data_IF_665067654252
#
_entry.id   IF_665067654252
#
_cell.length_a   1.000
_cell.length_b   1.000
_cell.length_c   1.000
_cell.angle_alpha   90.00
_cell.angle_beta   90.00
_cell.angle_gamma   90.00
#
_symmetry.space_group_name_H-M   'P 1'
#
loop_
_entity.id
_entity.type
_entity.pdbx_description
1 polymer ?
#
# COMPACT_ATOMS: atom_id res chain seq x y z
N UNK A 1 23.35 40.67 -11.08
CA UNK A 1 22.73 39.69 -11.61
C UNK A 1 24.03 38.60 -11.07
N UNK A 2 23.39 37.34 -10.26
CA UNK A 2 24.46 36.37 -10.02
C UNK A 2 23.47 35.26 -9.56
N UNK A 3 23.33 34.25 -10.61
CA UNK A 3 22.24 33.32 -10.64
C UNK A 3 22.20 32.30 -9.47
N UNK A 4 21.16 32.24 -8.43
CA UNK A 4 20.34 31.26 -7.72
C UNK A 4 20.20 29.80 -8.08
N UNK A 5 20.86 29.54 -9.35
CA UNK A 5 20.43 28.24 -9.65
C UNK A 5 21.13 27.12 -9.08
N UNK A 6 20.86 25.85 -9.03
CA UNK A 6 21.04 24.55 -8.31
C UNK A 6 21.36 24.20 -6.99
N UNK A 7 20.48 24.31 -6.24
CA UNK A 7 19.96 23.63 -4.98
C UNK A 7 18.71 22.48 -5.81
N UNK A 8 19.35 21.97 -6.91
CA UNK A 8 18.76 20.66 -7.30
C UNK A 8 19.83 19.90 -8.24
N UNK A 9 20.26 19.27 -6.75
CA UNK A 9 21.23 17.88 -7.29
C UNK A 9 20.70 16.60 -6.64
N UNK A 10 20.70 16.11 -7.97
CA UNK A 10 20.90 14.26 -7.26
C UNK A 10 19.15 13.87 -6.81
N UNK A 11 18.05 14.01 -6.79
CA UNK A 11 17.04 12.83 -6.94
C UNK A 11 17.89 11.48 -7.80
N UNK A 12 18.15 10.37 -7.01
CA UNK A 12 18.59 9.30 -7.64
C UNK A 12 17.87 8.85 -8.50
N UNK A 13 17.66 8.15 -9.97
CA UNK A 13 16.72 7.45 -10.82
C UNK A 13 15.98 6.80 -10.16
N UNK A 14 16.38 6.06 -9.01
CA UNK A 14 15.59 4.91 -8.37
C UNK A 14 14.65 5.60 -7.18
N UNK A 15 14.76 6.39 -6.71
CA UNK A 15 14.33 7.33 -5.54
C UNK A 15 12.92 7.99 -5.67
N UNK A 16 12.13 7.62 -4.90
CA UNK A 16 10.89 7.40 -5.03
C UNK A 16 10.55 9.16 -4.82
N UNK A 17 9.91 9.87 -5.48
CA UNK A 17 9.72 11.44 -4.88
C UNK A 17 8.51 11.88 -3.98
N UNK A 18 7.55 11.04 -3.78
CA UNK A 18 6.78 11.39 -2.76
C UNK A 18 6.95 10.43 -1.38
N UNK A 19 7.76 10.98 -0.45
CA UNK A 19 8.08 10.45 1.05
C UNK A 19 7.18 10.99 1.69
N UNK A 20 6.13 11.59 1.57
CA UNK A 20 4.96 11.87 2.44
C UNK A 20 4.20 10.81 3.15
N UNK A 21 4.38 10.83 4.41
CA UNK A 21 3.49 9.53 5.31
C UNK A 21 2.05 9.14 4.49
N UNK A 22 1.83 8.27 3.84
CA UNK A 22 0.50 8.09 3.48
C UNK A 22 -0.74 8.52 4.33
N UNK A 23 -1.87 8.25 4.02
CA UNK A 23 -2.97 8.09 4.93
C UNK A 23 -2.85 6.71 6.47
N UNK A 24 -3.21 7.19 7.90
CA UNK A 24 -2.64 7.00 8.60
C UNK A 24 -3.88 5.74 8.86
N UNK A 25 -3.19 4.39 8.80
CA UNK A 25 -3.76 2.90 9.08
C UNK A 25 -3.84 2.63 10.32
N UNK A 26 -4.92 2.55 11.06
CA UNK A 26 -5.08 2.16 12.29
C UNK A 26 -5.02 0.86 12.56
N UNK A 27 -4.49 0.35 14.03
CA UNK A 27 -4.46 -1.07 14.35
C UNK A 27 -5.63 -1.72 14.08
N UNK A 28 -6.78 -1.10 14.42
CA UNK A 28 -7.86 -2.18 13.97
C UNK A 28 -8.35 -2.13 12.82
N UNK A 29 -7.76 -1.22 12.05
CA UNK A 29 -7.82 -1.68 10.25
C UNK A 29 -6.86 -2.72 9.91
N UNK A 30 -5.82 -2.76 10.57
CA UNK A 30 -4.70 -4.19 10.30
C UNK A 30 -5.57 -5.59 10.76
N UNK A 31 -6.26 -5.61 12.00
CA UNK A 31 -6.68 -6.31 12.78
C UNK A 31 -7.79 -6.90 11.77
N UNK A 32 -8.62 -5.97 11.00
CA UNK A 32 -9.58 -6.36 10.58
C UNK A 32 -8.84 -6.74 8.90
N UNK A 33 -8.25 -6.14 8.63
CA UNK A 33 -7.08 -7.62 7.32
C UNK A 33 -6.79 -8.73 8.01
N UNK A 34 -6.07 -8.72 8.82
CA UNK A 34 -5.81 -9.76 9.24
C UNK A 34 -6.71 -11.07 9.77
N UNK A 35 -8.02 -11.01 10.38
CA UNK A 35 -9.02 -11.25 10.66
C UNK A 35 -9.80 -12.19 9.14
N UNK A 36 -9.86 -11.25 7.74
CA UNK A 36 -10.34 -11.50 6.91
C UNK A 36 -9.36 -12.24 5.71
N UNK A 37 -7.73 -12.70 6.05
CA UNK A 37 -7.33 -13.14 5.55
C UNK A 37 -6.87 -14.25 6.20
N UNK A 38 -7.63 -14.88 7.45
CA UNK A 38 -7.61 -15.95 8.07
C UNK A 38 -8.05 -17.00 7.79
N UNK A 39 -9.55 -16.69 7.08
CA UNK A 39 -10.75 -17.59 6.36
C UNK A 39 -10.42 -17.82 4.91
N UNK A 40 -9.20 -16.75 4.40
CA UNK A 40 -8.68 -17.03 3.04
C UNK A 40 -7.92 -18.23 3.29
N UNK A 41 -7.16 -18.53 4.06
CA UNK A 41 -6.39 -19.95 3.94
C UNK A 41 -7.23 -21.55 4.56
N UNK A 42 -8.69 -21.26 4.72
CA UNK A 42 -9.30 -22.05 4.65
C UNK A 42 -10.15 -22.49 3.42
N UNK A 43 -9.83 -22.22 2.26
CA UNK A 43 -10.89 -21.08 1.07
C UNK A 43 -9.85 -21.37 -0.15
N UNK A 44 -8.69 -22.14 0.09
CA UNK A 44 -7.45 -22.60 -0.78
C UNK A 44 -8.34 -23.99 -2.47
N UNK A 45 -8.93 -22.60 -3.17
CA UNK A 45 -9.17 -24.01 -4.21
C UNK A 45 -7.98 -23.60 -5.02
N UNK A 46 -7.43 -24.73 -5.75
CA UNK A 46 -6.77 -25.01 -5.94
C UNK A 46 -6.70 -24.47 -7.95
N UNK A 47 -8.19 -23.84 -8.22
CA UNK A 47 -8.54 -24.02 -9.74
C UNK A 47 -8.76 -22.58 -9.99
N UNK A 48 -8.99 -21.78 -9.17
CA UNK A 48 -8.91 -20.17 -9.28
C UNK A 48 -8.25 -19.02 -8.70
N UNK A 49 -7.12 -19.49 -8.10
CA UNK A 49 -6.22 -18.74 -7.73
C UNK A 49 -6.67 -18.07 -6.20
N UNK A 50 -5.74 -17.78 -5.41
CA UNK A 50 -5.73 -17.52 -4.26
C UNK A 50 -6.02 -16.13 -4.04
N UNK A 51 -5.80 -15.40 -5.53
CA UNK A 51 -5.39 -13.69 -5.67
C UNK A 51 -6.49 -12.89 -5.54
N UNK A 52 -7.68 -13.64 -5.32
CA UNK A 52 -8.85 -12.65 -5.56
C UNK A 52 -9.35 -12.63 -4.19
N UNK A 53 -9.33 -13.38 -2.76
CA UNK A 53 -9.13 -13.22 -1.55
C UNK A 53 -8.50 -12.46 -0.88
N UNK A 54 -7.29 -12.61 -1.16
CA UNK A 54 -6.28 -11.54 -1.23
C UNK A 54 -6.68 -10.17 -1.14
N UNK A 55 -7.19 -9.87 -2.28
CA UNK A 55 -7.20 -8.44 -2.76
C UNK A 55 -9.13 -7.75 -1.81
N UNK A 56 -9.68 -9.09 -1.36
CA UNK A 56 -10.79 -8.86 -0.75
C UNK A 56 -10.61 -7.94 0.80
N UNK A 57 -9.31 -8.78 1.15
CA UNK A 57 -8.50 -8.23 2.75
C UNK A 57 -8.24 -7.33 2.62
N UNK A 58 -7.56 -6.81 1.10
CA UNK A 58 -6.78 -5.64 1.16
C UNK A 58 -7.41 -4.64 0.67
N UNK A 59 -8.50 -4.61 -0.10
CA UNK A 59 -9.33 -3.76 -0.34
C UNK A 59 -9.83 -2.29 0.32
N UNK A 60 -10.29 -2.91 2.13
CA UNK A 60 -10.44 -1.79 3.16
C UNK A 60 -9.28 -0.71 3.21
N UNK A 61 -7.94 -1.33 3.12
CA UNK A 61 -6.85 -0.58 3.45
C UNK A 61 -6.74 0.39 2.06
N UNK A 62 -7.10 -0.43 1.26
CA UNK A 62 -6.54 0.39 -0.36
C UNK A 62 -7.58 1.37 -0.04
N UNK A 63 -8.85 1.44 -0.25
CA UNK A 63 -9.79 2.59 -0.26
C UNK A 63 -9.30 3.63 0.59
N UNK A 64 -8.68 3.64 1.84
CA UNK A 64 -8.21 4.32 2.92
C UNK A 64 -7.36 5.26 2.62
N UNK A 65 -6.02 4.65 1.27
CA UNK A 65 -4.83 4.98 1.60
C UNK A 65 -4.90 5.99 0.21
N UNK A 66 -5.79 5.25 -0.71
CA UNK A 66 -5.83 6.36 -2.30
C UNK A 66 -7.34 7.17 -1.99
N UNK A 67 -7.60 7.91 -1.05
CA UNK A 67 -8.54 9.16 -1.11
C UNK A 67 -8.63 10.30 -2.23
#
# INVERSE_FOLDING_TARGET
>A
MGSNTQENALIDANEYEDQSVGAELTTADINKMAWRSLLLQASFNYERMQAGGWLYGLLPALKKIHT
#
